data_IF_421480246598
#
_entry.id   IF_421480246598
#
_cell.length_a   1.000
_cell.length_b   1.000
_cell.length_c   1.000
_cell.angle_alpha   90.00
_cell.angle_beta   90.00
_cell.angle_gamma   90.00
#
_symmetry.space_group_name_H-M   'P 1'
#
loop_
_entity.id
_entity.type
_entity.pdbx_description
1 polymer ?
#
# COMPACT_ATOMS: atom_id res chain seq x y z
N UNK A 1 -2.17 32.48 11.87
CA UNK A 1 -0.90 31.30 11.81
C UNK A 1 -1.41 30.30 10.55
N UNK A 2 -1.64 30.72 9.40
CA UNK A 2 -1.97 29.81 8.95
C UNK A 2 -0.92 28.73 8.34
N UNK A 3 -1.46 27.47 8.87
CA UNK A 3 0.26 26.56 8.51
C UNK A 3 -0.89 26.07 7.28
N UNK A 4 -0.06 26.54 6.26
CA UNK A 4 -0.19 25.96 4.85
C UNK A 4 -0.52 24.28 4.99
N UNK A 5 -0.92 23.56 5.07
CA UNK A 5 -0.61 22.25 4.50
C UNK A 5 -0.48 22.20 2.86
N UNK A 6 0.78 22.29 2.69
CA UNK A 6 1.90 21.72 1.22
C UNK A 6 1.00 20.38 0.52
N UNK A 7 -0.11 20.66 -0.01
CA UNK A 7 -0.35 19.74 -0.77
C UNK A 7 0.67 19.00 -1.74
N UNK A 8 1.37 18.24 -1.76
CA UNK A 8 2.59 17.67 -2.42
C UNK A 8 1.57 17.42 -4.16
N UNK A 9 1.65 17.91 -5.36
CA UNK A 9 1.40 17.76 -6.35
C UNK A 9 1.22 15.88 -6.38
N UNK A 10 0.14 15.65 -7.16
CA UNK A 10 0.19 14.14 -6.97
C UNK A 10 1.22 13.13 -7.54
N UNK A 11 2.20 13.91 -9.28
CA UNK A 11 3.30 13.14 -9.18
C UNK A 11 3.93 12.95 -7.81
N UNK A 12 4.38 14.28 -6.70
CA UNK A 12 5.13 13.93 -5.71
C UNK A 12 4.97 12.89 -5.12
N UNK A 13 3.58 12.75 -4.85
CA UNK A 13 2.86 12.16 -4.27
C UNK A 13 3.05 10.33 -4.86
N UNK A 14 2.95 10.39 -5.58
CA UNK A 14 2.60 8.80 -6.73
C UNK A 14 4.24 8.50 -6.83
N UNK A 15 5.21 9.45 -6.49
CA UNK A 15 6.92 9.16 -6.85
C UNK A 15 6.91 8.13 -5.10
N UNK A 16 6.57 9.23 -4.24
CA UNK A 16 6.93 8.84 -2.66
C UNK A 16 6.04 7.38 -2.58
N UNK A 17 5.26 6.89 -3.82
CA UNK A 17 4.42 5.60 -3.62
C UNK A 17 5.13 4.38 -3.42
N UNK A 18 5.57 4.78 -5.06
CA UNK A 18 6.39 4.04 -5.97
C UNK A 18 7.56 4.00 -5.00
N UNK A 19 8.43 4.90 -4.79
CA UNK A 19 9.86 4.63 -3.65
C UNK A 19 9.90 3.62 -2.50
N UNK A 20 8.57 3.35 -2.09
CA UNK A 20 8.26 2.93 -0.68
C UNK A 20 7.82 1.59 -1.27
N UNK A 21 7.51 1.03 -1.97
CA UNK A 21 6.82 -0.14 -2.86
C UNK A 21 7.66 -1.08 -3.21
N UNK A 22 8.71 -0.29 -3.93
CA UNK A 22 10.25 -0.96 -4.74
C UNK A 22 10.88 -1.99 -4.02
N UNK A 23 11.24 -2.05 -2.67
CA UNK A 23 11.57 -2.45 -2.22
C UNK A 23 10.85 -3.54 -1.60
N UNK A 24 9.40 -3.92 -1.89
CA UNK A 24 8.29 -5.02 -1.65
C UNK A 24 8.55 -5.52 -2.82
N UNK A 25 7.88 -4.94 -4.13
CA UNK A 25 7.65 -5.86 -5.26
C UNK A 25 8.85 -6.52 -5.83
N UNK A 26 10.16 -6.93 -5.25
CA UNK A 26 11.29 -7.46 -5.49
C UNK A 26 11.41 -8.61 -4.62
N UNK A 27 10.62 -8.82 -3.69
CA UNK A 27 11.21 -9.35 -2.89
C UNK A 27 10.41 -11.19 -2.96
N UNK A 28 11.35 -11.78 -3.00
CA UNK A 28 11.00 -13.35 -3.36
C UNK A 28 9.92 -13.84 -2.43
N UNK A 29 9.16 -14.97 -2.30
CA UNK A 29 8.27 -15.67 -1.75
C UNK A 29 8.55 -15.63 -0.34
N UNK A 30 9.97 -16.42 -0.62
CA UNK A 30 10.77 -16.87 0.77
C UNK A 30 11.23 -15.96 1.33
N UNK A 31 11.14 -14.88 1.13
CA UNK A 31 11.59 -13.55 1.69
C UNK A 31 10.48 -12.51 2.74
N UNK A 32 9.59 -13.09 2.28
CA UNK A 32 8.15 -12.44 2.75
C UNK A 32 8.09 -11.98 4.39
N UNK A 33 7.55 -13.27 4.65
CA UNK A 33 7.18 -13.40 5.80
C UNK A 33 7.87 -15.20 6.91
N UNK A 34 8.44 -15.37 8.00
CA UNK A 34 8.53 -16.26 9.05
C UNK A 34 7.47 -16.62 9.69
N UNK A 35 7.10 -17.71 9.95
CA UNK A 35 5.81 -17.81 10.35
C UNK A 35 6.31 -18.02 11.73
N UNK A 36 5.71 -17.59 12.67
CA UNK A 36 6.63 -17.87 14.80
C UNK A 36 4.99 -17.79 15.13
N UNK A 37 4.53 -19.29 14.99
CA UNK A 37 2.98 -19.36 16.60
C UNK A 37 1.84 -18.57 15.34
N UNK A 38 1.75 -18.75 14.44
CA UNK A 38 0.53 -18.13 13.56
C UNK A 38 1.04 -16.44 13.17
N UNK A 39 2.13 -15.91 13.84
CA UNK A 39 2.24 -14.48 13.55
C UNK A 39 3.37 -14.18 12.43
N UNK A 40 2.84 -13.43 11.42
CA UNK A 40 4.31 -13.58 10.27
C UNK A 40 5.09 -12.36 10.96
N UNK A 41 6.24 -13.24 10.88
CA UNK A 41 7.48 -12.16 11.23
C UNK A 41 7.74 -11.55 9.67
N UNK A 42 7.86 -10.55 9.32
CA UNK A 42 8.31 -9.94 8.01
C UNK A 42 9.50 -9.51 7.67
N UNK A 43 10.02 -9.40 6.83
CA UNK A 43 11.18 -8.97 6.44
C UNK A 43 11.29 -7.39 6.62
N UNK A 44 12.97 -7.05 6.72
CA UNK A 44 12.81 -5.79 7.06
C UNK A 44 12.44 -4.34 6.10
N UNK A 45 12.39 -5.27 4.94
CA UNK A 45 11.83 -4.38 3.87
C UNK A 45 10.52 -4.00 3.60
N UNK A 46 9.67 -5.14 3.96
CA UNK A 46 8.00 -4.30 4.40
C UNK A 46 8.28 -3.58 5.64
N UNK A 47 8.72 -4.14 6.72
CA UNK A 47 8.68 -3.56 7.88
C UNK A 47 9.07 -2.12 8.11
N UNK A 48 9.77 -1.88 6.74
CA UNK A 48 9.94 -0.21 6.47
C UNK A 48 9.17 0.37 5.51
N UNK A 49 8.37 -0.35 4.65
CA UNK A 49 6.80 0.10 4.21
C UNK A 49 6.19 0.69 5.73
N UNK A 50 6.12 -0.55 6.20
CA UNK A 50 5.50 -0.50 7.83
C UNK A 50 5.33 0.90 8.89
N UNK A 51 6.62 1.47 8.70
CA UNK A 51 7.12 2.67 9.58
C UNK A 51 6.94 4.04 8.32
N UNK A 52 6.87 3.69 7.18
CA UNK A 52 6.45 4.34 6.10
C UNK A 52 4.86 5.05 6.54
N UNK A 53 4.13 3.63 6.61
CA UNK A 53 2.59 4.33 6.99
C UNK A 53 2.23 5.22 7.62
N UNK A 54 3.64 5.63 8.46
CA UNK A 54 2.86 6.80 9.47
C UNK A 54 3.33 8.09 8.82
N UNK A 55 3.57 8.30 7.82
CA UNK A 55 3.58 9.01 6.61
C UNK A 55 1.91 9.53 6.36
N UNK A 56 1.65 10.17 6.21
CA UNK A 56 0.01 10.82 5.84
C UNK A 56 0.06 10.46 4.26
N UNK A 57 0.76 10.55 3.51
CA UNK A 57 0.43 10.22 2.03
C UNK A 57 0.06 9.07 1.05
N UNK A 58 -0.54 7.88 2.39
CA UNK A 58 -0.91 6.73 1.92
C UNK A 58 -2.64 6.42 2.47
N UNK A 59 -2.58 7.30 3.13
CA UNK A 59 -3.70 7.16 4.20
C UNK A 59 -5.00 7.76 2.91
N UNK A 60 -6.16 7.07 2.93
CA UNK A 60 -7.32 7.42 2.00
C UNK A 60 -8.03 8.53 3.94
N UNK A 61 -8.36 9.17 3.92
CA UNK A 61 -9.06 10.01 5.26
C UNK A 61 -10.39 9.47 5.34
N UNK A 62 -10.86 9.28 4.09
CA UNK A 62 -12.59 8.86 3.72
C UNK A 62 -13.31 7.71 3.47
N UNK A 63 -11.67 6.59 4.33
CA UNK A 63 -11.86 5.27 3.49
C UNK A 63 -12.82 4.44 4.11
N UNK A 64 -13.61 4.80 5.08
CA UNK A 64 -15.12 4.77 4.82
C UNK A 64 -16.11 4.32 3.98
N UNK A 65 -16.39 5.12 3.45
CA UNK A 65 -16.97 6.02 2.00
C UNK A 65 -16.29 5.26 0.96
N UNK A 66 -15.29 4.80 0.50
CA UNK A 66 -14.56 4.72 -0.43
C UNK A 66 -14.24 3.71 -0.66
N UNK A 67 -14.40 2.77 0.45
CA UNK A 67 -14.21 1.21 0.73
C UNK A 67 -15.43 0.14 -0.50
N UNK A 68 -16.51 0.96 -0.58
CA UNK A 68 -17.33 0.52 -1.34
C UNK A 68 -16.95 0.21 -2.29
N UNK A 69 -16.28 1.20 -3.39
CA UNK A 69 -15.81 1.38 -4.66
C UNK A 69 -14.87 0.10 -5.19
N UNK A 70 -13.98 0.00 -4.41
CA UNK A 70 -13.18 -1.14 -4.69
C UNK A 70 -13.22 -2.39 -4.52
N UNK A 71 -14.28 -2.80 -4.51
CA UNK A 71 -14.60 -4.10 -4.27
C UNK A 71 -15.56 -4.76 -5.54
N UNK A 72 -15.44 -3.65 -6.71
CA UNK A 72 -16.21 -3.28 -8.16
C UNK A 72 -15.08 -3.93 -9.23
N UNK A 73 -13.69 -3.19 -8.95
CA UNK A 73 -12.80 -2.94 -10.17
C UNK A 73 -11.37 -3.92 -9.91
N UNK A 74 -10.97 -4.09 -10.87
CA UNK A 74 -9.72 -4.25 -10.65
C UNK A 74 -8.72 -3.27 -10.50
N UNK A 75 -6.82 -3.60 -10.42
CA UNK A 75 -6.56 -2.95 -9.76
C UNK A 75 -6.04 -1.97 -10.69
N UNK A 76 -5.67 -2.46 -11.76
CA UNK A 76 -5.22 -2.05 -12.97
C UNK A 76 -6.09 -1.05 -13.21
N UNK A 77 -7.39 -0.86 -13.30
CA UNK A 77 -8.51 0.39 -13.28
C UNK A 77 -8.26 1.41 -12.83
N UNK A 78 -7.74 1.26 -11.23
CA UNK A 78 -8.05 2.47 -10.06
C UNK A 78 -7.29 3.64 -10.51
N UNK A 79 -8.04 4.58 -10.05
CA UNK A 79 -7.09 6.24 -9.47
C UNK A 79 -6.76 5.96 -8.47
N UNK A 80 -6.10 7.52 -8.15
CA UNK A 80 -4.76 7.54 -7.46
C UNK A 80 -5.62 7.14 -6.29
N UNK A 81 -6.64 7.93 -6.20
CA UNK A 81 -7.53 7.86 -4.59
C UNK A 81 -8.26 6.51 -4.52
N UNK A 82 -8.42 5.81 -5.20
CA UNK A 82 -8.45 4.12 -5.49
C UNK A 82 -7.66 3.61 -5.09
N UNK A 83 -6.46 3.79 -5.19
CA UNK A 83 -5.34 2.91 -5.24
C UNK A 83 -4.78 2.97 -3.64
N UNK A 84 -4.98 4.43 -2.89
CA UNK A 84 -4.85 5.24 -1.17
C UNK A 84 -6.24 4.55 -0.22
N UNK A 85 -7.48 4.30 -0.66
CA UNK A 85 -8.15 3.55 -0.50
C UNK A 85 -8.15 2.02 -0.53
N UNK A 86 -7.59 1.59 -1.35
CA UNK A 86 -6.94 0.04 -1.49
C UNK A 86 -6.07 -0.38 -0.47
N UNK A 87 -4.95 0.75 -0.50
CA UNK A 87 -3.54 0.21 0.47
C UNK A 87 -4.25 0.29 1.80
N UNK A 88 -5.23 1.33 2.13
CA UNK A 88 -5.82 1.82 3.46
C UNK A 88 -6.40 0.33 3.85
N UNK A 89 -7.13 -0.80 3.01
CA UNK A 89 -7.86 -1.59 2.99
C UNK A 89 -6.65 -2.51 3.63
N UNK A 90 -5.69 -3.01 2.77
CA UNK A 90 -4.90 -3.80 3.67
C UNK A 90 -4.10 -3.34 5.01
N UNK A 91 -3.66 -1.95 5.06
CA UNK A 91 -3.15 -2.30 6.30
C UNK A 91 -3.85 -2.16 7.63
N UNK A 92 -5.38 -2.08 7.12
CA UNK A 92 -6.23 -2.61 8.28
C UNK A 92 -6.40 -3.83 8.28
N UNK A 93 -6.51 -4.21 7.24
CA UNK A 93 -6.44 -6.01 7.39
C UNK A 93 -5.92 -6.76 8.27
N UNK A 94 -4.20 -6.43 7.97
CA UNK A 94 -3.23 -6.60 9.03
C UNK A 94 -3.23 -6.38 10.61
N UNK A 95 -4.39 -5.97 10.38
CA UNK A 95 -4.77 -5.55 12.34
C UNK A 95 -5.48 -6.45 12.62
N UNK A 96 -6.72 -7.13 12.04
CA UNK A 96 -7.71 -7.74 12.45
C UNK A 96 -7.45 -9.76 11.68
N UNK A 97 -6.53 -9.65 10.71
CA UNK A 97 -6.23 -11.43 10.30
C UNK A 97 -4.29 -10.78 9.42
N UNK A 98 -3.28 -11.43 10.51
CA UNK A 98 -2.45 -11.85 10.52
C UNK A 98 -1.70 -12.45 9.29
N UNK A 99 -0.56 -11.58 8.35
CA UNK A 99 -0.59 -11.86 7.38
C UNK A 99 -1.28 -11.49 6.14
N UNK A 100 -2.49 -11.28 6.47
CA UNK A 100 -2.56 -10.11 5.34
C UNK A 100 -1.99 -9.56 4.30
N UNK A 101 -1.09 -9.12 4.49
CA UNK A 101 0.32 -8.32 3.72
C UNK A 101 1.08 -9.81 3.14
N UNK A 102 0.94 -10.55 3.86
CA UNK A 102 2.41 -11.58 2.75
C UNK A 102 1.20 -12.07 1.83
N UNK A 103 -0.04 -12.55 2.06
CA UNK A 103 -0.82 -13.13 1.10
C UNK A 103 -0.73 -12.04 -0.06
N UNK A 104 -1.10 -11.07 0.56
CA UNK A 104 -1.39 -10.17 -0.53
C UNK A 104 0.24 -9.77 -1.63
N UNK A 105 1.13 -9.86 -1.17
CA UNK A 105 2.53 -9.92 -1.78
C UNK A 105 2.69 -10.96 -2.46
N UNK A 106 2.73 -12.50 -1.94
CA UNK A 106 2.39 -13.52 -2.81
C UNK A 106 1.49 -13.70 -3.97
N UNK A 107 0.09 -12.94 -3.64
CA UNK A 107 -0.89 -13.09 -4.45
C UNK A 107 -0.33 -12.03 -6.08
N UNK A 108 0.92 -11.31 -5.87
CA UNK A 108 1.86 -9.97 -6.51
C UNK A 108 0.24 -8.84 -6.57
N UNK A 109 -0.52 -8.52 -5.45
CA UNK A 109 -1.24 -7.36 -5.12
C UNK A 109 -0.35 -6.36 -5.27
N UNK A 110 1.11 -6.02 -4.78
CA UNK A 110 1.56 -4.98 -4.45
C UNK A 110 2.76 -4.81 -5.75
N UNK A 111 3.00 -6.12 -6.52
CA UNK A 111 3.59 -5.50 -7.84
C UNK A 111 2.43 -5.11 -8.78
N UNK A 112 1.13 -5.53 -9.04
CA UNK A 112 -0.29 -4.56 -9.56
C UNK A 112 -0.40 -3.58 -9.61
N UNK A 113 -0.14 -2.83 -8.00
CA UNK A 113 -0.35 -1.71 -7.45
C UNK A 113 0.50 -0.63 -7.88
N UNK A 114 2.21 -1.32 -7.92
CA UNK A 114 2.96 -0.35 -8.24
C UNK A 114 3.04 0.16 -9.71
N UNK A 115 2.60 -0.89 -10.32
CA UNK A 115 2.52 -1.15 -11.78
C UNK A 115 1.26 0.21 -12.44
N UNK A 116 0.22 0.23 -11.62
CA UNK A 116 -0.68 1.13 -11.80
C UNK A 116 -0.25 2.53 -11.39
N UNK A 117 0.21 2.79 -9.92
CA UNK A 117 1.25 3.85 -9.95
C UNK A 117 1.77 4.15 -10.87
N UNK A 118 2.73 3.69 -11.30
CA UNK A 118 3.95 3.82 -12.49
C UNK A 118 2.87 4.47 -13.53
N UNK A 119 2.33 3.89 -14.16
CA UNK A 119 1.20 4.20 -15.18
C UNK A 119 0.64 5.35 -15.28
N UNK A 120 0.06 6.12 -13.79
CA UNK A 120 -0.54 7.05 -13.54
C UNK A 120 0.31 8.13 -13.32
N UNK A 121 1.61 8.31 -13.15
CA UNK A 121 2.71 8.65 -13.17
C UNK A 121 2.81 9.47 -14.53
N UNK A 122 2.89 8.73 -15.87
CA UNK A 122 2.92 8.91 -17.04
C UNK A 122 2.17 9.84 -18.07
#
# INVERSE_FOLDING_TARGET
MMMGFFSSSPEKEIKKMIDALEPVAELSDDAIATWKGGIPIYDKSISKVFERKLSDFWIDQNYLENKKIIGEKKIEEFELDELKTAITAFWRMERFSYGAWASSIQEGFITKFRNRLIELKN
#
